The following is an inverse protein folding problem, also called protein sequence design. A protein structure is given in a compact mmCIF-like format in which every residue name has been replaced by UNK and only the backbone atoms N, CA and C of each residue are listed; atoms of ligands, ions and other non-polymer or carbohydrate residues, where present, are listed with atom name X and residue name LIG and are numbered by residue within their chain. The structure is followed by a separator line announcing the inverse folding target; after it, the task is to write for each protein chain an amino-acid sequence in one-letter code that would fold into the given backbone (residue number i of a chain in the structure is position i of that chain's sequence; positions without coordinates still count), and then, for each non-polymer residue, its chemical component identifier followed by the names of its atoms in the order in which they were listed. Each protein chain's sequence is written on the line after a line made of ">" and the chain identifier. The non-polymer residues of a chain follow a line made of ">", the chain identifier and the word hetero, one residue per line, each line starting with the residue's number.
data_IF_357477702017
#
_entry.id   IF_357477702017
#
_cell.length_a   1.000
_cell.length_b   1.000
_cell.length_c   1.000
_cell.angle_alpha   90.00
_cell.angle_beta   90.00
_cell.angle_gamma   90.00
#
_symmetry.space_group_name_H-M   'P 1'
#
loop_
_entity.id
_entity.type
_entity.pdbx_description
1 polymer ?
#
# COMPACT_ATOMS: atom_id res chain seq x y z
N UNK A 1 -0.76 0.11 -31.89
CA UNK A 1 -0.02 0.12 -30.42
C UNK A 1 -0.21 -1.24 -30.38
N UNK A 2 1.03 -1.68 -30.02
CA UNK A 2 1.43 -3.21 -29.36
C UNK A 2 0.55 -3.40 -28.22
N UNK A 3 0.91 -4.24 -27.83
CA UNK A 3 0.25 -4.89 -26.56
C UNK A 3 0.78 -4.06 -25.53
N UNK A 4 1.50 -3.43 -25.28
CA UNK A 4 2.50 -3.09 -24.03
C UNK A 4 2.19 -1.92 -24.23
N UNK A 5 2.55 -1.34 -25.32
CA UNK A 5 2.26 0.56 -25.77
C UNK A 5 0.21 0.71 -24.68
N UNK A 6 -0.72 -0.38 -25.44
CA UNK A 6 -1.80 -0.70 -25.02
C UNK A 6 -2.30 -0.37 -23.58
N UNK A 7 -1.38 -1.39 -22.90
CA UNK A 7 -1.34 -1.31 -21.11
C UNK A 7 -0.71 -0.47 -20.52
N UNK A 8 0.28 0.32 -21.38
CA UNK A 8 0.73 1.67 -20.83
C UNK A 8 -0.26 2.57 -20.77
N UNK A 9 -0.59 2.83 -22.19
CA UNK A 9 -2.10 3.46 -21.98
C UNK A 9 -2.88 3.36 -20.93
N UNK A 10 -4.05 2.22 -20.61
CA UNK A 10 -4.99 1.90 -20.42
C UNK A 10 -4.35 2.23 -18.54
N UNK A 11 -2.72 2.47 -18.21
CA UNK A 11 -2.28 2.23 -16.75
C UNK A 11 -2.15 4.14 -16.89
N UNK A 12 -1.81 4.55 -17.50
CA UNK A 12 -2.06 5.90 -17.68
C UNK A 12 -3.65 6.60 -17.52
N UNK A 13 -4.03 6.26 -18.10
CA UNK A 13 -5.28 6.60 -17.98
C UNK A 13 -5.86 6.26 -16.79
N UNK A 14 -5.95 5.25 -16.05
CA UNK A 14 -6.72 5.44 -14.88
C UNK A 14 -5.66 6.26 -13.35
N UNK A 15 -4.45 6.29 -13.95
CA UNK A 15 -3.60 7.08 -13.24
C UNK A 15 -4.08 9.01 -12.97
N UNK A 16 -4.41 9.36 -14.41
CA UNK A 16 -5.44 10.57 -14.20
C UNK A 16 -6.42 10.56 -13.78
N UNK A 17 -7.59 9.63 -13.84
CA UNK A 17 -8.86 9.56 -13.25
C UNK A 17 -8.53 9.87 -11.79
N UNK A 18 -7.56 9.13 -11.58
CA UNK A 18 -6.85 9.15 -9.69
C UNK A 18 -6.59 10.18 -9.60
N UNK A 19 -6.12 11.14 -10.31
CA UNK A 19 -5.30 12.03 -9.88
C UNK A 19 -6.49 13.62 -9.54
N UNK A 20 -7.67 13.31 -10.94
CA UNK A 20 -8.78 14.06 -10.72
C UNK A 20 -9.56 13.70 -9.64
N UNK A 21 -9.91 12.78 -9.23
CA UNK A 21 -10.14 12.27 -8.03
C UNK A 21 -9.36 12.56 -6.49
N UNK A 22 -8.07 12.69 -6.50
CA UNK A 22 -7.52 13.15 -5.24
C UNK A 22 -7.59 14.61 -5.20
N UNK A 23 -7.94 15.12 -6.63
CA UNK A 23 -7.14 16.72 -6.49
C UNK A 23 -9.11 17.60 -5.86
N UNK A 24 -10.02 16.59 -6.17
CA UNK A 24 -11.29 17.30 -5.39
C UNK A 24 -11.21 16.30 -4.29
N UNK A 25 -10.53 15.59 -3.64
CA UNK A 25 -10.54 15.03 -2.34
C UNK A 25 -11.36 13.86 -1.74
N UNK A 26 -11.91 13.41 -3.29
CA UNK A 26 -12.62 11.97 -3.47
C UNK A 26 -11.41 10.76 -3.20
N UNK A 27 -10.70 10.30 -1.93
CA UNK A 27 -9.72 9.72 -1.83
C UNK A 27 -10.26 8.59 -2.02
N UNK A 28 -11.32 7.69 -1.45
CA UNK A 28 -11.77 6.43 -1.64
C UNK A 28 -11.89 6.27 -3.01
N UNK A 29 -12.33 7.04 -4.52
CA UNK A 29 -12.29 7.05 -5.00
C UNK A 29 -10.98 6.73 -6.21
N UNK A 30 -10.20 7.98 -5.86
CA UNK A 30 -8.49 8.15 -6.39
C UNK A 30 -7.99 6.51 -6.06
N UNK A 31 -8.02 6.11 -4.94
CA UNK A 31 -7.81 4.66 -4.69
C UNK A 31 -8.15 3.12 -5.74
N UNK A 32 -9.63 3.26 -5.88
CA UNK A 32 -9.63 2.46 -6.78
C UNK A 32 -9.20 2.42 -8.63
N UNK A 33 -8.97 3.95 -8.64
CA UNK A 33 -8.46 3.89 -10.06
C UNK A 33 -6.70 4.14 -10.14
N UNK A 34 -6.29 3.95 -8.63
CA UNK A 34 -4.53 4.36 -9.13
C UNK A 34 -4.49 2.86 -8.78
N UNK A 35 -5.00 1.82 -8.28
CA UNK A 35 -4.49 0.21 -8.15
C UNK A 35 -4.96 -0.07 -9.27
N UNK A 36 -6.28 0.12 -10.08
CA UNK A 36 -6.81 -0.26 -11.57
C UNK A 36 -5.44 0.43 -12.47
N UNK A 37 -4.67 1.07 -12.44
CA UNK A 37 -3.61 1.79 -13.07
C UNK A 37 -2.81 0.66 -13.06
N UNK A 38 -2.30 0.30 -11.82
CA UNK A 38 -1.12 -0.79 -11.86
C UNK A 38 -1.86 -2.01 -11.67
N UNK A 39 -3.03 -2.39 -11.66
CA UNK A 39 -3.11 -3.72 -12.57
C UNK A 39 -2.78 -3.52 -14.18
N UNK A 40 -2.87 -2.63 -14.90
CA UNK A 40 -2.09 -2.23 -16.10
C UNK A 40 -1.07 -2.28 -16.25
N UNK A 41 0.04 -1.72 -15.58
CA UNK A 41 1.35 -1.79 -15.36
C UNK A 41 1.88 -1.38 -13.97
N UNK A 42 2.07 -2.31 -13.21
CA UNK A 42 2.49 -2.75 -11.58
C UNK A 42 3.62 -1.59 -11.82
N UNK A 43 4.63 -1.32 -12.92
CA UNK A 43 5.80 -0.65 -12.46
C UNK A 43 5.26 1.08 -13.01
N UNK A 44 4.34 1.00 -13.02
CA UNK A 44 3.74 3.04 -13.11
C UNK A 44 4.13 3.34 -11.46
N UNK A 45 5.51 3.92 -11.76
CA UNK A 45 5.89 4.39 -10.55
C UNK A 45 4.88 6.32 -9.78
N UNK A 46 4.72 6.44 -11.09
CA UNK A 46 3.99 7.88 -10.31
C UNK A 46 3.12 8.00 -10.46
N UNK A 47 1.67 6.64 -10.70
CA UNK A 47 0.21 5.92 -9.99
C UNK A 47 1.11 5.53 -8.84
N UNK A 48 1.80 4.97 -8.55
CA UNK A 48 2.46 3.99 -7.31
C UNK A 48 2.59 5.07 -6.38
N UNK A 49 3.63 6.14 -6.36
CA UNK A 49 3.44 7.03 -5.47
C UNK A 49 2.26 8.07 -5.70
N UNK A 50 1.55 8.21 -5.96
CA UNK A 50 0.31 9.12 -6.18
C UNK A 50 -0.36 8.17 -4.70
N UNK A 51 -0.86 7.13 -5.17
CA UNK A 51 -1.82 5.81 -4.28
C UNK A 51 -1.19 5.87 -2.65
N UNK A 52 0.31 6.45 -2.49
CA UNK A 52 1.06 6.24 -1.66
C UNK A 52 0.60 7.27 -0.85
N UNK A 53 0.43 8.63 -1.58
CA UNK A 53 0.35 9.80 -0.91
C UNK A 53 -1.83 9.91 -0.82
N UNK A 54 -2.05 9.38 -1.27
CA UNK A 54 -3.81 9.13 -0.68
C UNK A 54 -3.71 8.42 0.41
N UNK A 55 -3.15 7.13 0.62
CA UNK A 55 -2.90 6.61 1.34
C UNK A 55 -2.93 7.06 2.75
N UNK A 56 -1.96 8.29 2.68
CA UNK A 56 -1.31 8.79 3.91
C UNK A 56 -1.89 9.87 4.14
N UNK A 57 -2.79 10.66 3.12
CA UNK A 57 -4.07 11.17 3.60
C UNK A 57 -5.50 10.79 3.96
N UNK A 58 -5.27 9.53 4.02
CA UNK A 58 -6.68 8.73 4.79
C UNK A 58 -6.05 8.66 6.26
N UNK A 59 -4.82 8.50 6.15
CA UNK A 59 -4.44 8.07 7.70
C UNK A 59 -3.71 7.14 7.59
N UNK A 60 -3.42 6.13 6.08
CA UNK A 60 -3.10 4.97 6.15
C UNK A 60 -1.92 4.58 6.17
N UNK A 61 -1.08 4.77 6.91
CA UNK A 61 0.37 5.76 6.80
C UNK A 61 1.40 4.26 6.61
N UNK A 62 1.05 3.58 7.48
CA UNK A 62 1.61 1.70 6.89
C UNK A 62 1.75 1.34 5.12
N UNK A 63 0.32 1.26 4.70
CA UNK A 63 -0.18 1.03 3.15
C UNK A 63 0.73 2.31 2.71
N UNK A 64 0.68 3.33 2.76
CA UNK A 64 1.72 4.78 2.23
C UNK A 64 3.05 4.16 1.80
N UNK A 65 3.41 3.55 3.52
CA UNK A 65 4.92 3.23 3.28
C UNK A 65 5.39 2.12 2.10
N UNK A 66 4.27 1.22 2.39
CA UNK A 66 4.60 -0.23 1.51
C UNK A 66 4.22 0.43 0.19
N UNK A 67 3.39 0.89 -0.80
CA UNK A 67 3.31 1.71 -1.81
C UNK A 67 5.08 2.41 -2.25
N UNK A 68 5.75 3.42 -1.20
CA UNK A 68 6.26 4.03 -1.65
C UNK A 68 7.79 2.94 -1.70
N UNK A 69 7.99 2.09 -0.94
CA UNK A 69 8.66 0.83 -0.87
C UNK A 69 9.06 0.12 -1.92
N UNK A 70 8.06 -0.17 -2.38
CA UNK A 70 8.03 -1.03 -3.66
C UNK A 70 8.07 0.18 -5.04
N UNK A 71 7.91 1.14 -4.71
CA UNK A 71 8.07 2.31 -5.72
C UNK A 71 9.70 2.20 -6.13
N UNK A 72 10.23 2.28 -4.65
CA UNK A 72 11.60 2.98 -4.69
C UNK A 72 12.74 1.20 -5.53
N UNK A 73 11.84 0.26 -5.19
CA UNK A 73 12.23 -1.32 -5.86
C UNK A 73 12.74 -1.17 -7.02
N UNK A 74 11.41 -0.47 -7.76
CA UNK A 74 11.68 -0.09 -9.38
C UNK A 74 12.27 0.55 -9.62
N UNK A 75 12.12 1.71 -8.95
CA UNK A 75 13.73 2.95 -9.71
C UNK A 75 14.09 3.19 -7.92
N UNK A 76 15.37 3.36 -7.76
CA UNK A 76 16.16 3.55 -6.55
C UNK A 76 16.32 4.86 -6.78
N UNK A 77 16.77 5.35 -7.59
CA UNK A 77 17.35 6.92 -7.57
C UNK A 77 16.18 7.89 -8.74
N UNK A 78 16.02 9.27 -8.19
CA UNK A 78 15.21 10.32 -8.95
C UNK A 78 14.14 9.86 -8.63
N UNK A 79 13.67 9.06 -7.63
CA UNK A 79 12.31 9.28 -7.30
C UNK A 79 11.98 9.66 -5.46
N UNK A 80 10.62 10.24 -6.06
CA UNK A 80 10.46 11.10 -4.91
C UNK A 80 9.67 10.56 -3.85
N UNK A 81 9.20 9.27 -3.72
CA UNK A 81 9.02 7.68 -2.67
C UNK A 81 10.20 8.42 -1.55
N UNK A 82 11.62 8.28 -2.05
CA UNK A 82 12.31 8.66 -0.67
C UNK A 82 12.07 9.72 0.23
N UNK A 83 11.55 10.80 -0.49
CA UNK A 83 11.35 12.14 0.17
C UNK A 83 10.13 11.62 1.48
N UNK A 84 8.75 10.89 0.97
CA UNK A 84 7.70 10.63 1.90
C UNK A 84 8.43 9.72 2.38
N UNK A 85 9.08 8.73 2.68
CA UNK A 85 9.83 7.92 3.39
C UNK A 85 10.24 8.88 4.47
N UNK A 86 11.02 9.82 4.30
CA UNK A 86 11.80 10.34 5.26
C UNK A 86 10.88 11.21 6.25
N UNK A 87 9.85 11.30 5.26
CA UNK A 87 8.75 12.19 6.24
C UNK A 87 8.19 11.71 7.36
N UNK A 88 7.46 10.41 6.75
CA UNK A 88 7.07 9.59 7.61
C UNK A 88 7.86 8.93 8.99
N UNK A 89 9.27 8.59 8.88
CA UNK A 89 10.31 8.04 9.64
C UNK A 89 10.87 9.61 10.58
N UNK A 90 10.33 11.19 9.85
CA UNK A 90 10.85 12.12 10.78
C UNK A 90 9.83 12.12 11.88
N UNK A 91 8.26 11.36 11.72
CA UNK A 91 7.57 11.78 13.15
C UNK A 91 7.59 10.67 13.52
N UNK A 92 7.92 10.80 14.67
CA UNK A 92 7.98 9.68 15.77
C UNK A 92 6.33 8.85 16.19
N UNK A 93 5.07 9.79 16.12
CA UNK A 93 3.80 9.38 16.56
C UNK A 93 3.08 8.58 15.28
N UNK A 94 4.11 8.41 13.44
CA UNK A 94 3.43 7.66 12.78
C UNK A 94 4.12 6.72 12.98
N UNK A 95 5.11 6.62 13.13
CA UNK A 95 6.52 5.69 12.87
C UNK A 95 6.14 4.79 14.39
N UNK A 96 5.72 4.79 15.64
CA UNK A 96 5.33 4.30 16.53
C UNK A 96 3.91 3.28 16.10
N UNK A 97 3.32 3.18 15.68
CA UNK A 97 1.60 3.05 15.01
C UNK A 97 2.15 1.98 13.66
N UNK A 98 3.10 2.39 12.87
CA UNK A 98 3.85 1.28 11.68
C UNK A 98 4.64 0.37 12.60
N UNK A 99 5.50 0.50 13.75
CA UNK A 99 6.20 -0.80 14.10
C UNK A 99 4.90 -1.49 15.36
N UNK A 100 3.91 -0.87 15.46
CA UNK A 100 2.84 -1.93 16.44
C UNK A 100 2.24 -2.69 15.42
N UNK A 101 1.86 -2.40 14.27
CA UNK A 101 0.89 -3.10 13.13
C UNK A 101 2.27 -3.74 12.54
N UNK A 102 3.25 -3.92 12.60
CA UNK A 102 5.02 -4.75 12.28
C UNK A 102 5.01 -6.03 13.46
N UNK A 103 5.11 -5.42 14.28
CA UNK A 103 5.42 -6.14 15.81
C UNK A 103 3.71 -7.37 15.68
N UNK A 104 2.54 -6.49 15.50
CA UNK A 104 1.41 -7.80 15.48
C UNK A 104 1.62 -8.77 14.49
N UNK A 105 1.67 -8.33 13.23
CA UNK A 105 1.95 -8.96 12.01
C UNK A 105 2.74 -10.03 12.25
N UNK A 106 3.97 -9.46 12.90
CA UNK A 106 5.03 -11.19 12.74
C UNK A 106 4.63 -12.02 13.94
N UNK A 107 3.76 -11.83 14.92
CA UNK A 107 3.28 -12.34 15.95
C UNK A 107 2.43 -13.29 15.05
N UNK A 108 1.64 -13.22 14.30
CA UNK A 108 0.62 -13.98 13.90
C UNK A 108 1.49 -15.02 12.49
N UNK A 109 2.47 -14.62 11.99
CA UNK A 109 3.44 -15.16 10.98
C UNK A 109 3.91 -16.40 12.10
N UNK A 110 4.40 -16.19 13.19
CA UNK A 110 4.74 -16.98 14.09
C UNK A 110 3.71 -18.07 14.77
N UNK A 111 2.59 -17.78 15.04
CA UNK A 111 1.14 -18.68 14.93
C UNK A 111 1.04 -19.51 13.21
N UNK A 112 1.52 -18.99 12.53
CA UNK A 112 1.33 -19.75 10.69
C UNK A 112 2.75 -20.89 11.18
N UNK A 113 3.38 -20.63 11.35
CA UNK A 113 4.91 -21.81 11.21
C UNK A 113 4.53 -22.32 12.40
N UNK A 114 3.82 -22.52 13.57
CA UNK A 114 3.20 -23.15 14.36
C UNK A 114 2.34 -24.40 14.07
N UNK A 115 2.07 -24.25 13.08
CA UNK A 115 0.75 -24.66 12.82
C UNK A 115 -0.32 -24.39 13.56
N UNK A 116 -0.74 -23.26 14.09
CA UNK A 116 -1.75 -22.59 14.80
C UNK A 116 -2.59 -21.71 13.80
N UNK A 117 -3.13 -22.63 12.69
CA UNK A 117 -3.51 -21.61 11.91
C UNK A 117 -5.17 -21.06 12.11
N UNK A 118 -5.78 -21.73 13.17
CA UNK A 118 -7.13 -21.20 13.43
C UNK A 118 -6.63 -19.68 14.64
N UNK A 119 -5.68 -20.12 15.55
CA UNK A 119 -5.51 -18.61 16.13
C UNK A 119 -4.89 -17.56 14.93
N UNK A 120 -3.90 -17.98 14.75
CA UNK A 120 -3.51 -16.84 13.44
C UNK A 120 -4.58 -16.02 12.69
N UNK A 121 -5.96 -16.72 12.22
CA UNK A 121 -6.48 -16.19 11.33
C UNK A 121 -7.15 -15.41 12.38
N UNK A 122 -6.92 -15.59 14.09
CA UNK A 122 -7.86 -14.96 15.09
C UNK A 122 -7.36 -13.38 15.34
N UNK A 123 -5.78 -13.85 15.42
CA UNK A 123 -4.98 -12.65 15.75
C UNK A 123 -4.97 -11.73 14.82
N UNK A 124 -5.09 -12.23 13.46
CA UNK A 124 -5.15 -11.24 11.83
C UNK A 124 -6.10 -10.71 12.01
N UNK A 125 -6.97 -11.10 12.07
CA UNK A 125 -8.42 -10.37 12.09
C UNK A 125 -8.59 -9.18 13.37
N UNK A 126 -8.32 -9.35 14.10
CA UNK A 126 -7.62 -8.48 15.45
C UNK A 126 -6.83 -7.40 14.96
N UNK A 127 -5.75 -7.71 14.08
CA UNK A 127 -4.83 -6.76 13.71
C UNK A 127 -5.59 -5.78 12.75
N UNK A 128 -6.42 -6.70 11.74
CA UNK A 128 -7.24 -6.13 10.50
C UNK A 128 -7.94 -5.18 11.30
N UNK A 129 -9.16 -5.25 12.32
CA UNK A 129 -9.81 -4.44 13.04
C UNK A 129 -8.70 -3.41 13.52
N UNK A 130 -7.82 -3.23 14.35
CA UNK A 130 -7.04 -2.32 14.96
C UNK A 130 -6.37 -1.59 14.24
N UNK A 131 -5.93 -2.02 13.10
CA UNK A 131 -5.10 -1.65 11.67
C UNK A 131 -5.24 -1.48 10.31
N UNK A 132 -6.72 -1.16 10.21
CA UNK A 132 -7.37 -1.71 8.72
C UNK A 132 -6.57 -1.32 7.55
N UNK A 133 -5.42 -0.50 7.31
CA UNK A 133 -4.68 0.17 6.72
C UNK A 133 -3.50 -0.81 6.31
N UNK A 134 -3.21 -2.20 7.46
CA UNK A 134 -2.26 -2.67 7.66
C UNK A 134 -1.88 -3.79 6.19
N UNK A 135 -1.19 -3.35 5.32
CA UNK A 135 -1.89 -4.39 3.90
C UNK A 135 -1.03 -5.73 3.76
N UNK A 136 0.30 -6.06 4.78
CA UNK A 136 0.40 -7.29 4.56
C UNK A 136 -0.27 -8.31 5.90
N UNK A 137 -1.32 -7.57 6.99
CA UNK A 137 -2.03 -8.45 7.26
C UNK A 137 -2.78 -9.02 6.79
N UNK A 138 -3.90 -8.61 5.84
CA UNK A 138 -4.47 -8.60 4.78
C UNK A 138 -4.35 -9.41 3.67
N UNK A 139 -3.20 -9.57 3.35
CA UNK A 139 -2.33 -10.34 2.53
C UNK A 139 -2.30 -12.17 2.72
N UNK A 140 -1.56 -11.71 4.22
CA UNK A 140 -1.70 -12.90 5.03
C UNK A 140 -2.75 -13.75 5.37
N UNK A 141 -3.85 -12.53 5.70
CA UNK A 141 -5.27 -13.44 5.60
C UNK A 141 -5.60 -14.31 4.38
N UNK A 142 -5.94 -13.48 3.67
CA UNK A 142 -6.62 -13.94 2.31
C UNK A 142 -5.42 -15.07 1.84
N UNK A 143 -4.25 -15.78 2.16
CA UNK A 143 -3.40 -16.90 1.94
C UNK A 143 -4.17 -17.93 2.87
N UNK A 144 -4.83 -17.80 4.15
CA UNK A 144 -5.07 -18.73 4.83
C UNK A 144 -6.32 -18.81 4.80
N UNK A 145 -7.28 -18.02 4.12
CA UNK A 145 -8.74 -18.59 3.67
C UNK A 145 -8.73 -19.35 2.13
#
# INVERSE_FOLDING_TARGET
>A
MDYKQKLEYQSNYWYNDGLKKAQIRDLSGAIVSLKRSLQFNRENITARNLLGLVYYGRGEVAEALVEWIISKNFRASENIASYYISKVQDNPSELEKVNQAVHKYNQCLGYCRQNGEDLAIIQLKKVVVAHPSFLKAYQLLALLY
#
